data_IF_972966633633
#
_entry.id   IF_972966633633
#
_cell.length_a   1.000
_cell.length_b   1.000
_cell.length_c   1.000
_cell.angle_alpha   90.00
_cell.angle_beta   90.00
_cell.angle_gamma   90.00
#
_symmetry.space_group_name_H-M   'P 1'
#
loop_
_entity.id
_entity.type
_entity.pdbx_description
1 polymer ?
#
# COMPACT_ATOMS: atom_id res chain seq x y z
N UNK A 1 53.57 22.80 9.24
CA UNK A 1 52.66 21.28 9.28
C UNK A 1 51.35 21.30 10.25
N UNK A 2 50.49 21.24 9.51
CA UNK A 2 49.47 20.44 10.09
C UNK A 2 47.98 21.04 8.73
N UNK A 3 48.28 19.49 7.74
CA UNK A 3 47.18 19.27 7.08
C UNK A 3 45.75 19.23 7.86
N UNK A 4 45.23 20.25 7.77
CA UNK A 4 43.33 20.22 8.22
C UNK A 4 42.84 19.73 7.05
N UNK A 5 42.89 18.46 6.76
CA UNK A 5 42.38 17.94 5.30
C UNK A 5 41.03 18.65 5.49
N UNK A 6 40.27 19.15 4.22
CA UNK A 6 39.07 19.73 4.03
C UNK A 6 38.24 18.57 3.74
N UNK A 7 37.90 17.73 4.86
CA UNK A 7 37.38 16.70 4.66
C UNK A 7 35.46 16.44 4.39
N UNK A 8 35.07 17.77 4.59
CA UNK A 8 33.61 18.49 4.97
C UNK A 8 33.65 18.41 3.15
N UNK A 9 34.47 19.24 2.33
CA UNK A 9 33.95 19.21 0.82
C UNK A 9 34.27 18.45 -0.03
N UNK A 10 35.54 17.51 0.78
CA UNK A 10 35.69 15.90 0.11
C UNK A 10 34.13 15.02 0.09
N UNK A 11 33.36 15.05 1.00
CA UNK A 11 32.50 14.14 1.53
C UNK A 11 30.69 14.62 0.51
N UNK A 12 31.03 15.35 0.09
CA UNK A 12 30.01 16.66 -0.71
C UNK A 12 30.28 16.16 -2.25
N UNK A 13 31.47 16.36 -2.31
CA UNK A 13 32.11 16.53 -3.70
C UNK A 13 31.59 14.43 -3.98
N UNK A 14 32.08 13.43 -3.57
CA UNK A 14 32.06 12.05 -3.67
C UNK A 14 30.57 12.22 -3.54
N UNK A 15 29.43 12.10 -2.85
CA UNK A 15 28.25 11.96 -2.91
C UNK A 15 27.53 12.50 -3.89
N UNK A 16 27.81 13.66 -4.33
CA UNK A 16 27.47 14.06 -5.59
C UNK A 16 27.82 13.17 -7.28
N UNK A 17 28.84 12.71 -7.23
CA UNK A 17 29.71 11.91 -7.93
C UNK A 17 29.28 10.87 -7.67
N UNK A 18 29.03 10.25 -6.79
CA UNK A 18 28.34 8.67 -6.42
C UNK A 18 26.80 8.65 -7.08
N UNK A 19 26.22 9.48 -6.59
CA UNK A 19 24.14 9.90 -7.41
C UNK A 19 25.00 10.31 -8.73
N UNK A 20 25.20 10.96 -9.32
CA UNK A 20 25.77 11.07 -10.74
C UNK A 20 26.29 9.67 -11.47
N UNK A 21 26.93 9.17 -11.03
CA UNK A 21 27.44 7.98 -11.28
C UNK A 21 26.10 6.81 -11.20
N UNK A 22 24.88 6.40 -10.35
CA UNK A 22 24.13 5.91 -9.89
C UNK A 22 23.31 6.60 -11.39
N UNK A 23 22.87 7.49 -11.63
CA UNK A 23 22.27 7.89 -12.53
C UNK A 23 22.60 7.73 -13.97
N UNK A 24 23.51 7.68 -14.31
CA UNK A 24 24.44 7.07 -15.91
C UNK A 24 24.16 5.65 -15.63
N UNK A 25 24.09 4.81 -14.66
CA UNK A 25 23.37 3.63 -14.65
C UNK A 25 22.18 3.28 -15.05
N UNK A 26 21.30 3.62 -14.54
CA UNK A 26 20.03 4.42 -14.50
C UNK A 26 19.78 4.32 -16.21
N UNK A 27 20.10 5.67 -17.16
CA UNK A 27 19.74 5.42 -17.97
C UNK A 27 20.31 5.03 -19.07
N UNK A 28 21.77 4.14 -19.13
CA UNK A 28 22.07 2.59 -19.31
C UNK A 28 21.39 1.79 -19.68
N UNK A 29 21.07 1.38 -18.34
CA UNK A 29 19.73 0.20 -18.55
C UNK A 29 18.61 0.60 -19.69
N UNK A 30 18.19 1.85 -19.23
CA UNK A 30 16.63 2.62 -19.86
C UNK A 30 17.30 2.57 -21.52
N UNK A 31 18.32 2.62 -22.03
CA UNK A 31 18.47 2.39 -23.03
C UNK A 31 19.07 0.86 -23.60
N UNK A 32 18.91 -0.27 -22.88
CA UNK A 32 18.99 -1.40 -23.52
C UNK A 32 20.12 -1.61 -23.18
N UNK A 33 21.30 -1.47 -22.08
CA UNK A 33 22.63 -2.16 -21.67
C UNK A 33 22.19 -3.34 -21.22
N UNK A 34 22.55 -4.62 -21.25
CA UNK A 34 22.78 -5.81 -20.72
C UNK A 34 22.70 -5.58 -19.22
N UNK A 35 22.11 -6.24 -18.28
CA UNK A 35 21.64 -6.57 -16.75
C UNK A 35 23.28 -6.29 -16.21
N UNK A 36 23.75 -7.34 -16.46
CA UNK A 36 25.27 -8.25 -15.89
C UNK A 36 25.94 -6.94 -15.77
N UNK A 37 26.53 -6.16 -17.15
CA UNK A 37 26.98 -5.00 -17.66
C UNK A 37 26.82 -3.55 -16.56
N UNK A 38 25.57 -4.10 -16.52
CA UNK A 38 25.32 -2.31 -15.35
C UNK A 38 25.23 -2.94 -14.22
N UNK A 39 25.56 -4.49 -13.60
CA UNK A 39 25.26 -4.73 -12.23
C UNK A 39 27.07 -4.83 -11.67
N UNK A 40 28.09 -5.33 -13.10
CA UNK A 40 29.50 -5.15 -12.84
C UNK A 40 30.08 -3.86 -12.67
N UNK A 41 29.24 -2.95 -13.32
CA UNK A 41 29.95 -1.90 -13.25
C UNK A 41 29.57 -0.78 -12.12
N UNK A 42 28.26 -1.32 -11.75
CA UNK A 42 28.02 -0.95 -10.35
C UNK A 42 28.71 -1.66 -8.52
N UNK A 43 28.15 -2.66 -8.80
CA UNK A 43 29.64 -3.22 -8.14
C UNK A 43 31.34 -2.62 -8.30
N UNK A 44 31.67 -2.40 -9.27
CA UNK A 44 32.85 -2.13 -9.58
C UNK A 44 33.70 -0.38 -9.38
N UNK A 45 32.39 0.34 -9.05
CA UNK A 45 32.59 1.68 -8.83
C UNK A 45 31.72 2.67 -8.10
N UNK A 46 30.38 2.15 -7.45
CA UNK A 46 29.74 1.96 -6.30
C UNK A 46 29.93 1.43 -5.13
N UNK A 47 29.59 0.07 -5.48
CA UNK A 47 29.50 -1.06 -4.93
C UNK A 47 28.25 -1.13 -3.95
N UNK A 48 28.22 -0.70 -2.79
CA UNK A 48 26.97 -0.98 -1.92
C UNK A 48 26.22 0.02 -1.85
N UNK A 49 24.72 1.21 -2.07
CA UNK A 49 24.16 1.83 -2.18
C UNK A 49 23.46 2.40 -0.87
N UNK A 50 23.17 2.91 -0.40
CA UNK A 50 22.14 4.01 0.64
C UNK A 50 20.84 4.28 0.12
N UNK A 51 19.92 3.94 1.44
CA UNK A 51 18.87 4.83 1.16
C UNK A 51 18.43 6.44 0.44
N UNK A 52 19.46 7.01 0.69
CA UNK A 52 20.00 8.29 0.85
C UNK A 52 20.39 8.73 -0.80
N UNK A 53 21.15 8.07 -1.37
CA UNK A 53 21.19 7.87 -2.71
C UNK A 53 20.47 7.20 -3.75
N UNK A 54 19.58 6.79 -3.18
CA UNK A 54 18.00 5.83 -4.31
C UNK A 54 17.19 6.80 -3.67
N UNK A 55 16.82 7.77 -3.14
CA UNK A 55 15.91 8.75 -2.90
C UNK A 55 15.64 9.72 -3.44
N UNK A 56 17.52 10.69 -2.96
CA UNK A 56 17.88 11.79 -3.72
C UNK A 56 17.95 10.89 -5.49
N UNK A 57 18.39 10.39 -5.91
CA UNK A 57 18.48 9.88 -7.55
C UNK A 57 16.91 10.24 -7.86
N UNK A 58 15.39 9.98 -7.28
CA UNK A 58 14.49 10.12 -7.38
C UNK A 58 14.21 11.91 -7.11
N UNK A 59 14.31 12.45 -6.47
CA UNK A 59 14.66 13.96 -7.06
C UNK A 59 15.01 14.48 -7.83
N UNK A 60 16.41 13.74 -8.33
CA UNK A 60 17.10 14.61 -9.36
C UNK A 60 16.24 13.79 -10.73
N UNK A 61 15.90 12.75 -10.70
CA UNK A 61 15.31 12.85 -12.47
C UNK A 61 13.86 13.59 -12.45
N UNK A 62 13.05 13.87 -11.07
CA UNK A 62 11.82 14.49 -11.32
C UNK A 62 12.08 16.27 -11.70
N UNK A 63 13.25 16.89 -11.23
CA UNK A 63 13.75 18.26 -10.95
C UNK A 63 14.47 18.60 -12.17
N UNK A 64 15.19 17.62 -13.15
CA UNK A 64 15.69 17.74 -14.46
C UNK A 64 14.68 18.08 -15.65
N UNK A 65 13.59 17.19 -15.23
CA UNK A 65 12.38 17.28 -16.70
C UNK A 65 12.78 16.66 -17.48
N UNK A 66 13.78 15.40 -17.40
CA UNK A 66 14.94 15.04 -18.59
C UNK A 66 13.91 13.31 -19.17
N UNK A 67 13.15 12.71 -17.87
CA UNK A 67 12.68 11.49 -18.30
C UNK A 67 11.13 11.97 -17.87
N UNK A 68 10.12 11.52 -18.80
CA UNK A 68 8.74 11.60 -18.48
C UNK A 68 8.30 10.30 -17.42
N UNK A 69 7.11 10.95 -16.91
CA UNK A 69 7.10 10.15 -15.37
C UNK A 69 6.76 8.86 -15.99
N UNK A 70 6.22 8.18 -17.19
CA UNK A 70 6.23 6.96 -17.99
C UNK A 70 7.20 6.60 -17.78
N UNK A 71 8.63 7.01 -18.67
CA UNK A 71 9.52 6.04 -19.20
C UNK A 71 10.43 6.13 -17.31
N UNK A 72 10.36 6.98 -16.37
CA UNK A 72 10.78 6.70 -15.14
C UNK A 72 9.74 5.18 -14.63
N UNK A 73 8.64 5.49 -14.56
CA UNK A 73 8.08 4.42 -14.55
C UNK A 73 8.42 2.62 -15.19
N UNK A 74 8.60 3.09 -16.65
CA UNK A 74 9.45 1.69 -17.00
C UNK A 74 11.28 1.37 -16.50
N UNK A 75 11.44 2.57 -16.00
CA UNK A 75 12.81 2.10 -15.67
C UNK A 75 12.94 1.84 -13.87
N UNK A 76 11.62 2.02 -13.04
CA UNK A 76 11.64 1.25 -12.13
C UNK A 76 11.23 0.01 -11.78
N UNK A 77 10.56 -0.71 -13.10
CA UNK A 77 10.06 -1.96 -12.94
C UNK A 77 11.69 -2.79 -13.12
N UNK A 78 12.43 -2.60 -14.10
CA UNK A 78 13.62 -3.30 -14.56
C UNK A 78 14.57 -3.44 -13.18
N UNK A 79 15.03 -2.46 -12.23
CA UNK A 79 15.99 -1.90 -11.70
C UNK A 79 15.85 -2.73 -10.38
N UNK A 80 14.78 -3.52 -10.10
CA UNK A 80 14.77 -3.82 -8.97
C UNK A 80 15.54 -5.08 -8.43
N UNK A 81 15.92 -6.23 -9.90
CA UNK A 81 16.94 -6.74 -9.73
C UNK A 81 18.25 -6.40 -9.63
N UNK A 82 18.13 -5.20 -10.26
CA UNK A 82 20.07 -4.45 -9.67
C UNK A 82 20.19 -4.32 -7.81
N UNK A 83 19.63 -3.41 -7.43
CA UNK A 83 19.26 -3.52 -6.01
C UNK A 83 19.62 -4.54 -5.20
N UNK A 84 18.98 -5.42 -5.67
CA UNK A 84 19.17 -6.91 -4.65
C UNK A 84 20.33 -7.47 -4.45
N UNK A 85 21.19 -7.50 -3.62
CA UNK A 85 21.92 -7.58 -2.44
C UNK A 85 23.23 -6.22 -2.62
N UNK A 86 22.78 -5.22 -3.56
CA UNK A 86 23.27 -4.21 -3.26
C UNK A 86 23.61 -3.36 -2.36
N UNK A 87 22.13 -2.99 -1.86
CA UNK A 87 21.45 -2.63 -0.77
C UNK A 87 22.16 -2.68 0.41
N UNK A 88 23.11 -1.10 1.25
CA UNK A 88 24.12 -1.44 2.61
C UNK A 88 22.98 -1.77 3.79
N UNK A 89 23.15 -2.73 3.98
CA UNK A 89 22.85 -3.35 5.39
C UNK A 89 23.09 -2.66 6.82
N UNK A 90 22.13 -1.47 7.05
CA UNK A 90 22.91 -0.78 8.90
C UNK A 90 22.84 -1.57 9.97
N UNK A 91 24.21 -1.37 10.41
CA UNK A 91 24.74 -1.94 11.40
C UNK A 91 23.47 -2.08 12.90
N UNK A 92 22.84 -3.24 12.51
CA UNK A 92 21.44 -3.89 13.53
C UNK A 92 21.78 -3.79 15.09
N UNK A 93 21.78 -2.57 15.23
CA UNK A 93 22.39 -2.62 17.51
C UNK A 93 20.69 -2.71 17.48
N UNK A 94 21.17 -4.10 18.78
CA UNK A 94 20.04 -4.27 19.33
C UNK A 94 19.03 -3.14 20.03
N UNK A 95 17.86 -3.17 20.42
CA UNK A 95 17.30 -2.31 20.92
C UNK A 95 16.28 -1.31 20.82
N UNK A 96 16.56 -1.50 18.88
CA UNK A 96 15.22 -0.17 18.61
C UNK A 96 13.90 -0.67 18.73
N UNK A 97 12.98 0.45 18.47
CA UNK A 97 11.52 0.18 18.98
C UNK A 97 10.85 -0.83 18.06
N UNK A 98 11.78 -0.81 16.53
CA UNK A 98 10.91 -2.35 15.75
C UNK A 98 11.29 -3.36 15.74
N UNK A 99 12.04 -3.54 17.14
CA UNK A 99 12.76 -4.77 17.04
C UNK A 99 11.89 -5.42 18.26
N UNK A 100 11.01 -4.37 19.04
CA UNK A 100 9.89 -4.45 20.13
C UNK A 100 8.51 -5.49 19.87
N UNK A 101 8.10 -6.34 20.38
CA UNK A 101 6.92 -6.80 20.63
C UNK A 101 5.72 -5.81 20.21
N UNK A 102 5.33 -6.05 18.97
CA UNK A 102 3.88 -5.15 19.07
C UNK A 102 3.96 -4.04 17.90
N UNK A 103 5.48 -3.36 17.61
CA UNK A 103 5.99 -2.59 16.69
C UNK A 103 4.85 -3.03 15.49
N UNK A 104 4.56 -2.13 14.58
CA UNK A 104 4.02 -2.45 13.23
C UNK A 104 5.49 -3.17 12.42
N UNK A 105 6.50 -2.27 12.37
CA UNK A 105 7.36 -3.22 11.79
C UNK A 105 7.90 -4.53 12.40
N UNK A 106 7.84 -4.78 13.45
CA UNK A 106 8.86 -6.04 13.65
C UNK A 106 7.41 -7.07 13.54
N UNK A 107 5.98 -6.51 13.25
CA UNK A 107 4.96 -7.77 13.06
C UNK A 107 4.84 -8.21 11.67
N UNK A 108 5.14 -7.34 10.58
CA UNK A 108 5.35 -7.60 9.33
C UNK A 108 6.31 -8.09 9.24
N UNK A 109 8.02 -7.98 9.53
CA UNK A 109 9.05 -8.92 10.29
C UNK A 109 8.34 -10.37 9.98
N UNK A 110 7.64 -10.34 11.23
CA UNK A 110 7.34 -11.41 11.74
C UNK A 110 6.27 -12.67 10.78
N UNK A 111 5.68 -11.41 9.64
CA UNK A 111 4.54 -12.35 9.05
C UNK A 111 5.58 -12.84 7.58
N UNK A 112 6.37 -12.03 7.26
CA UNK A 112 7.73 -12.41 6.01
C UNK A 112 8.03 -13.49 6.96
N UNK A 113 8.64 -13.28 7.89
CA UNK A 113 9.36 -15.47 8.46
C UNK A 113 8.41 -16.17 7.97
N UNK A 114 7.00 -16.45 8.26
CA UNK A 114 5.77 -17.55 7.93
C UNK A 114 5.73 -17.06 6.81
N UNK A 115 5.31 -16.63 5.67
CA UNK A 115 5.31 -16.81 4.72
C UNK A 115 6.70 -17.06 3.90
N UNK A 116 7.46 -16.41 3.63
CA UNK A 116 8.89 -17.12 3.64
C UNK A 116 8.85 -18.66 3.88
N UNK A 117 8.82 -19.42 5.22
CA UNK A 117 8.47 -20.91 5.54
C UNK A 117 7.81 -21.48 5.32
N UNK A 118 6.59 -20.88 4.58
CA UNK A 118 5.67 -21.17 3.84
C UNK A 118 5.85 -21.75 2.45
N UNK A 119 6.53 -20.79 2.16
CA UNK A 119 6.67 -20.90 0.72
C UNK A 119 7.97 -21.88 0.68
N UNK A 120 9.01 -22.30 1.65
CA UNK A 120 10.23 -23.05 0.89
C UNK A 120 9.80 -24.37 2.03
N UNK A 121 9.33 -24.32 2.94
CA UNK A 121 9.16 -25.71 3.55
C UNK A 121 7.94 -26.40 3.24
N UNK A 122 6.86 -26.20 2.67
CA UNK A 122 5.72 -26.45 1.96
C UNK A 122 5.56 -26.10 0.41
N UNK A 123 5.09 -24.65 0.04
CA UNK A 123 4.79 -24.83 -1.25
C UNK A 123 5.93 -24.92 -2.00
N UNK A 124 7.21 -24.94 -1.82
CA UNK A 124 7.96 -25.25 -2.99
C UNK A 124 8.29 -27.03 -3.16
N UNK A 125 8.38 -27.59 -1.94
CA UNK A 125 8.48 -29.05 -1.56
C UNK A 125 7.39 -30.03 -2.14
N UNK A 126 5.97 -29.44 -2.21
CA UNK A 126 5.04 -29.76 -2.60
C UNK A 126 4.85 -29.33 -4.03
N UNK A 127 5.41 -28.64 -4.89
CA UNK A 127 5.74 -28.67 -5.91
C UNK A 127 6.89 -29.51 -6.82
N UNK A 128 8.21 -29.72 -6.40
CA UNK A 128 8.73 -30.39 -6.73
C UNK A 128 8.28 -32.41 -6.58
N UNK A 129 7.28 -32.12 -5.37
CA UNK A 129 6.23 -33.81 -5.36
C UNK A 129 5.87 -33.39 -6.74
N UNK A 130 4.65 -32.41 -7.05
CA UNK A 130 3.99 -32.36 -7.89
C UNK A 130 4.75 -32.75 -9.58
N UNK A 131 6.02 -31.92 -9.73
CA UNK A 131 6.82 -32.41 -10.89
C UNK A 131 7.19 -33.34 -11.36
N UNK A 132 7.73 -34.34 -9.90
CA UNK A 132 7.46 -35.95 -10.21
C UNK A 132 6.28 -36.65 -10.35
N UNK A 133 4.96 -36.54 -9.67
CA UNK A 133 4.00 -36.83 -10.19
C UNK A 133 2.63 -35.88 -9.88
N UNK A 134 1.80 -35.43 -10.95
CA UNK A 134 0.56 -35.43 -10.78
C UNK A 134 -0.59 -35.52 -10.08
N UNK A 135 -0.92 -36.56 -9.06
CA UNK A 135 -0.90 -37.27 -8.10
C UNK A 135 -2.74 -36.53 -7.71
N UNK A 136 -3.33 -36.71 -7.35
CA UNK A 136 -4.44 -36.39 -6.68
C UNK A 136 -4.01 -35.38 -4.94
N UNK A 137 -3.06 -36.27 -4.86
CA UNK A 137 -2.52 -35.93 -3.05
C UNK A 137 -1.85 -34.64 -3.22
N UNK A 138 -0.82 -34.83 -4.44
CA UNK A 138 0.17 -33.99 -4.55
C UNK A 138 -0.80 -32.72 -5.03
N UNK A 139 -1.68 -32.58 -5.92
CA UNK A 139 -3.06 -31.28 -5.99
C UNK A 139 -3.65 -30.89 -4.68
N UNK A 140 -4.00 -31.72 -3.86
CA UNK A 140 -4.44 -30.95 -3.02
C UNK A 140 -3.44 -30.35 -1.93
N UNK A 141 -2.28 -31.07 -1.55
CA UNK A 141 -1.28 -30.32 -1.22
C UNK A 141 -1.14 -28.88 -1.23
N UNK A 142 -1.05 -28.85 -2.69
CA UNK A 142 -0.99 -27.58 -3.10
C UNK A 142 -1.91 -26.80 -3.43
N UNK A 143 -2.95 -27.21 -3.02
CA UNK A 143 -3.97 -26.07 -2.79
C UNK A 143 -4.17 -26.08 -1.64
N UNK A 144 -3.92 -26.70 -0.45
CA UNK A 144 -3.89 -26.86 0.57
C UNK A 144 -2.82 -25.57 1.31
N UNK A 145 -1.60 -25.58 0.88
CA UNK A 145 -0.79 -24.08 0.71
C UNK A 145 -0.62 -23.29 0.01
N UNK A 146 -1.53 -23.47 -0.79
CA UNK A 146 -1.89 -21.89 -1.80
C UNK A 146 -2.80 -21.25 -1.11
N UNK A 147 -4.11 -22.46 -0.67
CA UNK A 147 -5.37 -21.64 0.17
C UNK A 147 -4.52 -20.56 1.55
N UNK A 148 -3.50 -21.55 1.86
CA UNK A 148 -2.98 -20.60 3.25
C UNK A 148 -2.27 -19.34 2.95
N UNK A 149 -1.56 -19.27 1.87
CA UNK A 149 -0.81 -18.33 1.40
C UNK A 149 -1.82 -16.99 0.76
N UNK A 150 -3.49 -17.23 0.61
CA UNK A 150 -4.38 -16.26 0.26
C UNK A 150 -3.97 -15.44 1.69
N UNK A 151 -3.88 -15.51 2.74
CA UNK A 151 -3.81 -14.69 3.69
C UNK A 151 -2.83 -13.50 3.69
N UNK A 152 -1.94 -13.54 2.58
CA UNK A 152 -0.77 -12.43 2.44
C UNK A 152 -1.57 -11.16 2.17
N UNK A 153 -2.79 -11.19 1.86
CA UNK A 153 -4.03 -9.93 1.32
C UNK A 153 -3.81 -9.00 2.44
N UNK A 154 -3.65 -9.78 3.73
CA UNK A 154 -3.73 -9.01 4.89
C UNK A 154 -2.16 -8.20 5.32
N UNK A 155 -1.46 -8.52 4.83
CA UNK A 155 -0.41 -8.14 5.19
C UNK A 155 -0.16 -6.96 4.06
N UNK A 156 -0.38 -7.20 2.61
CA UNK A 156 -0.14 -6.30 1.67
C UNK A 156 -1.23 -5.11 1.86
N UNK A 157 -2.51 -5.36 1.91
CA UNK A 157 -3.30 -4.32 2.54
C UNK A 157 -2.88 -3.66 3.78
N UNK A 158 -2.64 -3.88 4.59
CA UNK A 158 -2.19 -3.29 6.30
C UNK A 158 -0.67 -2.54 5.51
N UNK A 159 0.24 -2.99 4.81
CA UNK A 159 1.40 -2.06 4.18
C UNK A 159 0.89 -0.67 3.00
N UNK A 160 -0.49 -1.11 2.15
CA UNK A 160 -0.67 -0.36 1.27
C UNK A 160 -2.07 0.51 2.26
N UNK A 161 -2.35 0.39 2.92
CA UNK A 161 -3.47 1.44 3.95
C UNK A 161 -2.54 1.82 4.93
N UNK A 162 -1.83 1.22 5.44
CA UNK A 162 -1.31 1.78 6.56
C UNK A 162 0.26 2.75 6.73
N UNK A 163 1.12 1.90 5.72
CA UNK A 163 2.52 2.52 5.62
C UNK A 163 2.56 3.62 4.42
N UNK A 164 1.98 3.06 3.17
CA UNK A 164 2.17 3.92 2.30
C UNK A 164 1.76 5.44 2.19
N UNK A 165 0.74 5.69 2.76
CA UNK A 165 0.09 6.95 2.88
C UNK A 165 1.09 8.06 3.76
N UNK A 166 1.42 7.46 4.76
CA UNK A 166 2.51 8.08 5.72
C UNK A 166 3.75 8.80 4.75
N UNK A 167 4.40 7.69 4.15
CA UNK A 167 5.43 8.14 3.34
C UNK A 167 4.82 8.85 2.09
N UNK A 168 4.36 8.87 1.57
CA UNK A 168 3.26 9.68 0.40
C UNK A 168 3.00 10.97 0.94
N UNK A 169 3.14 11.32 2.14
CA UNK A 169 2.72 12.59 2.80
C UNK A 169 4.44 13.82 3.34
N UNK A 170 5.32 12.54 3.07
CA UNK A 170 6.67 12.84 3.13
C UNK A 170 7.32 12.93 1.45
N UNK A 171 5.92 12.94 0.31
CA UNK A 171 6.71 13.16 -1.05
C UNK A 171 7.32 11.77 -1.49
N UNK A 172 7.25 10.82 -1.09
CA UNK A 172 7.63 9.27 -1.27
C UNK A 172 6.70 8.45 -2.06
N UNK A 173 6.50 8.93 -3.90
CA UNK A 173 6.00 7.75 -3.76
C UNK A 173 6.04 7.28 -5.03
N UNK A 174 7.45 7.00 -5.68
CA UNK A 174 7.87 5.67 -6.61
C UNK A 174 7.89 4.48 -6.05
N UNK A 175 8.18 4.34 -4.40
CA UNK A 175 8.54 2.75 -4.06
C UNK A 175 7.36 2.51 -3.51
N UNK A 176 6.04 3.39 -3.37
CA UNK A 176 5.11 2.63 -3.28
C UNK A 176 3.93 2.56 -4.20
N UNK A 177 4.33 3.30 -4.85
CA UNK A 177 3.05 2.86 -6.15
C UNK A 177 3.60 1.24 -6.80
N UNK A 178 4.85 0.87 -7.02
CA UNK A 178 5.64 0.01 -7.47
C UNK A 178 5.15 -1.34 -7.06
N UNK A 179 5.42 -1.21 -5.50
CA UNK A 179 5.07 -2.36 -5.40
C UNK A 179 4.12 -2.69 -4.53
N UNK A 180 2.73 -1.71 -4.41
CA UNK A 180 1.26 -1.91 -4.99
C UNK A 180 1.38 -2.93 -6.06
N UNK A 181 1.40 -2.41 -7.11
CA UNK A 181 1.25 -3.07 -8.44
C UNK A 181 2.16 -4.66 -8.39
N UNK A 182 2.75 -4.86 -7.87
CA UNK A 182 3.41 -5.96 -7.87
C UNK A 182 2.37 -7.12 -6.71
N UNK A 183 2.44 -6.09 -5.48
CA UNK A 183 1.17 -6.67 -4.67
C UNK A 183 -0.19 -7.50 -5.23
N UNK A 184 -0.58 -6.20 -6.31
CA UNK A 184 -1.60 -6.82 -7.17
C UNK A 184 -1.28 -8.50 -8.07
N UNK A 185 -0.49 -7.86 -8.50
CA UNK A 185 0.28 -9.44 -9.97
C UNK A 185 0.01 -10.78 -8.92
N UNK A 186 1.05 -10.12 -7.64
CA UNK A 186 1.27 -11.50 -6.72
C UNK A 186 -0.16 -12.09 -6.09
N UNK A 187 -1.29 -11.15 -6.09
CA UNK A 187 -2.79 -11.60 -5.67
C UNK A 187 -3.35 -12.68 -6.57
N UNK A 188 -3.41 -11.85 -7.92
CA UNK A 188 -3.89 -12.37 -9.28
C UNK A 188 -3.31 -13.77 -9.61
N UNK A 189 -2.24 -13.97 -9.33
CA UNK A 189 -1.16 -14.76 -9.58
C UNK A 189 -1.32 -16.10 -8.52
N UNK A 190 -1.28 -15.90 -7.31
CA UNK A 190 -2.12 -16.78 -6.19
C UNK A 190 -3.38 -17.54 -6.89
N UNK A 191 -4.14 -16.42 -6.89
CA UNK A 191 -5.83 -16.97 -7.40
C UNK A 191 -5.52 -17.99 -8.98
N UNK A 192 -4.91 -17.31 -9.99
CA UNK A 192 -4.45 -18.37 -10.98
C UNK A 192 -4.56 -19.47 -10.56
N UNK A 193 -3.48 -19.64 -10.02
CA UNK A 193 -2.78 -21.03 -9.26
C UNK A 193 -3.76 -21.76 -8.56
N UNK A 194 -4.35 -21.20 -7.67
CA UNK A 194 -6.06 -22.18 -7.23
C UNK A 194 -6.48 -22.48 -7.76
N UNK A 195 -6.90 -21.67 -9.43
CA UNK A 195 -7.91 -21.93 -9.94
C UNK A 195 -7.63 -23.20 -11.09
N UNK A 196 -5.93 -23.25 -11.34
CA UNK A 196 -5.33 -24.16 -12.01
C UNK A 196 -5.41 -25.31 -11.62
N UNK A 197 -4.97 -25.44 -10.21
CA UNK A 197 -4.97 -26.82 -9.49
C UNK A 197 -6.75 -27.50 -9.05
N UNK A 198 -7.67 -26.40 -9.18
CA UNK A 198 -8.72 -26.65 -8.86
C UNK A 198 -9.42 -27.55 -9.86
N UNK A 199 -9.17 -27.20 -11.44
CA UNK A 199 -9.65 -27.24 -12.55
C UNK A 199 -8.13 -27.92 -13.24
N UNK A 200 -7.43 -28.86 -12.32
CA UNK A 200 -6.65 -29.58 -13.26
C UNK A 200 -6.67 -30.57 -13.94
N UNK A 201 -6.59 -30.67 -15.44
CA UNK A 201 -6.76 -31.65 -16.81
C UNK A 201 -5.63 -31.96 -17.04
N UNK A 202 -4.68 -32.15 -15.98
CA UNK A 202 -2.98 -32.53 -17.04
C UNK A 202 -2.05 -31.58 -17.74
N UNK A 203 -2.50 -30.35 -17.60
CA UNK A 203 -1.65 -29.60 -17.69
C UNK A 203 -0.40 -28.99 -16.45
N UNK A 204 0.52 -29.91 -16.46
CA UNK A 204 1.63 -29.71 -15.18
C UNK A 204 2.40 -28.41 -15.51
N UNK A 205 2.62 -28.35 -16.93
CA UNK A 205 3.87 -27.15 -16.85
C UNK A 205 3.10 -25.49 -16.58
N UNK A 206 2.03 -25.55 -17.46
CA UNK A 206 1.12 -24.32 -16.47
C UNK A 206 0.84 -24.04 -15.07
N UNK A 207 0.94 -25.28 -14.71
CA UNK A 207 0.88 -25.30 -12.72
C UNK A 207 2.28 -24.87 -12.39
N UNK A 208 2.97 -25.85 -12.88
CA UNK A 208 4.39 -25.36 -12.45
C UNK A 208 4.95 -24.08 -12.54
N UNK A 209 4.80 -23.44 -13.37
CA UNK A 209 4.94 -22.05 -14.05
C UNK A 209 4.12 -20.87 -13.59
N UNK A 210 3.15 -20.96 -13.44
CA UNK A 210 2.67 -20.28 -12.32
C UNK A 210 3.00 -20.26 -10.85
N UNK A 211 2.84 -20.94 -10.32
CA UNK A 211 3.47 -21.25 -8.93
C UNK A 211 4.89 -20.94 -8.63
N UNK A 212 5.62 -21.41 -9.32
CA UNK A 212 7.15 -20.61 -9.18
C UNK A 212 7.39 -19.25 -9.50
N UNK A 213 6.73 -18.34 -10.10
CA UNK A 213 6.14 -17.23 -10.60
C UNK A 213 5.96 -16.76 -9.11
N UNK A 214 5.00 -17.24 -8.43
CA UNK A 214 4.43 -17.02 -6.75
C UNK A 214 5.53 -16.66 -6.18
N UNK A 215 5.72 -17.87 -6.24
CA UNK A 215 7.53 -18.29 -5.24
C UNK A 215 8.89 -17.05 -5.20
N UNK A 216 8.90 -16.96 -6.77
CA UNK A 216 9.71 -15.91 -6.67
C UNK A 216 9.29 -14.19 -6.40
N UNK A 217 8.28 -14.02 -6.91
CA UNK A 217 7.28 -13.03 -6.72
C UNK A 217 7.49 -12.34 -5.67
N UNK A 218 6.86 -13.23 -4.72
CA UNK A 218 6.75 -13.32 -2.90
C UNK A 218 7.76 -13.02 -2.28
N UNK A 219 9.14 -14.03 -2.49
CA UNK A 219 10.17 -13.90 -1.91
C UNK A 219 11.21 -12.59 -1.97
N UNK A 220 10.68 -12.23 -3.44
CA UNK A 220 11.21 -10.74 -4.44
C UNK A 220 10.66 -9.62 -3.11
N UNK A 221 9.19 -9.74 -2.73
CA UNK A 221 8.21 -8.43 -2.46
C UNK A 221 8.59 -8.59 -0.60
N UNK A 222 9.47 -9.72 0.12
CA UNK A 222 9.47 -9.39 1.11
C UNK A 222 10.91 -9.08 1.49
N UNK A 223 12.08 -9.46 0.12
CA UNK A 223 13.23 -8.73 0.29
C UNK A 223 12.97 -7.03 0.16
N UNK A 224 11.96 -6.38 -0.72
CA UNK A 224 11.76 -5.36 -1.13
C UNK A 224 11.22 -4.64 0.02
N UNK A 225 10.42 -5.64 0.97
CA UNK A 225 9.84 -4.98 2.25
C UNK A 225 11.10 -4.49 2.93
N UNK A 226 11.61 -5.64 3.76
CA UNK A 226 12.72 -5.82 4.87
C UNK A 226 14.38 -4.66 4.46
N UNK A 227 13.89 -4.63 3.46
CA UNK A 227 15.43 -3.93 3.16
C UNK A 227 15.34 -2.60 2.28
N UNK A 228 14.42 -2.06 1.66
CA UNK A 228 13.60 -0.59 1.35
C UNK A 228 12.71 -0.45 1.79
N UNK A 229 11.70 -1.30 2.01
CA UNK A 229 9.92 0.24 2.50
C UNK A 229 10.10 -0.19 3.90
N UNK A 230 10.83 -1.00 5.14
CA UNK A 230 10.60 -0.65 6.79
C UNK A 230 11.85 0.17 6.69
N UNK A 231 13.00 0.22 6.16
CA UNK A 231 13.74 0.72 6.39
C UNK A 231 13.46 2.55 6.48
N UNK A 232 12.80 2.23 5.29
CA UNK A 232 12.48 3.78 4.78
C UNK A 232 11.28 4.24 5.17
N UNK A 233 10.40 3.18 5.72
CA UNK A 233 9.44 4.16 6.65
C UNK A 233 10.05 4.76 8.41
N UNK A 234 10.73 3.85 9.06
CA UNK A 234 11.70 3.76 10.03
C UNK A 234 12.16 5.11 10.34
N UNK A 235 12.82 5.96 8.83
CA UNK A 235 13.88 6.90 8.94
C UNK A 235 12.30 8.64 8.83
N UNK A 236 11.36 7.74 8.28
CA UNK A 236 10.81 9.37 7.81
C UNK A 236 9.56 9.22 8.82
N UNK A 237 8.81 8.20 9.19
CA UNK A 237 7.69 8.06 10.41
C UNK A 237 8.04 8.32 11.90
N UNK A 238 7.21 9.50 12.17
CA UNK A 238 7.45 9.50 13.63
C UNK A 238 6.85 8.67 15.26
N UNK A 239 6.79 8.58 15.61
CA UNK A 239 6.28 7.67 16.72
C UNK A 239 5.12 7.77 16.68
N UNK A 240 4.70 9.08 16.87
CA UNK A 240 2.62 9.32 16.62
C UNK A 240 2.27 8.26 15.17
N UNK A 241 2.56 8.36 14.35
CA UNK A 241 2.06 7.73 12.88
C UNK A 241 2.15 6.35 13.62
N UNK A 242 3.50 6.26 13.98
CA UNK A 242 3.88 4.17 14.45
C UNK A 242 2.31 3.60 15.28
N UNK A 243 2.25 4.46 16.21
CA UNK A 243 1.11 4.39 17.00
C UNK A 243 -0.15 4.63 16.42
N UNK A 244 -0.41 5.18 15.45
CA UNK A 244 -1.84 5.08 14.63
C UNK A 244 -1.71 4.05 14.09
N UNK A 245 -0.64 3.60 13.21
CA UNK A 245 -0.25 1.93 12.24
C UNK A 245 -0.74 0.93 13.08
N UNK A 246 -0.10 0.87 14.00
CA UNK A 246 -0.55 -0.34 15.41
C UNK A 246 -1.95 -0.46 15.36
N UNK A 247 -2.60 0.68 15.98
CA UNK A 247 -3.79 0.49 16.60
C UNK A 247 -4.91 0.39 15.31
N UNK A 248 -4.49 1.09 14.07
CA UNK A 248 -5.50 0.88 12.64
C UNK A 248 -4.78 -0.70 12.15
N UNK A 249 -3.89 -1.60 12.57
CA UNK A 249 -3.53 -2.45 12.15
C UNK A 249 -4.54 -4.18 12.51
N UNK A 250 -5.36 -3.84 13.42
CA UNK A 250 -6.49 -4.94 14.18
C UNK A 250 -7.49 -4.78 12.81
N UNK A 251 -7.58 -3.30 12.63
CA UNK A 251 -9.46 -3.39 11.26
C UNK A 251 -8.78 -4.12 10.01
N UNK A 252 -7.66 -4.24 9.49
CA UNK A 252 -7.31 -5.19 8.44
C UNK A 252 -7.28 -6.44 8.90
N UNK A 253 -6.64 -6.58 10.03
CA UNK A 253 -6.33 -7.77 10.65
C UNK A 253 -4.43 -8.68 9.79
N UNK A 254 -4.21 -9.74 10.46
CA UNK A 254 -3.15 -9.94 10.35
C UNK A 254 -2.58 -11.47 9.48
N UNK A 255 -1.78 -11.88 8.78
CA UNK A 255 -1.04 -12.46 7.89
C UNK A 255 -0.73 -13.87 8.44
N UNK A 256 -1.10 -14.90 8.97
CA UNK A 256 -0.57 -16.05 9.54
C UNK A 256 -0.40 -15.87 10.75
N UNK A 257 0.44 -14.94 11.45
CA UNK A 257 0.78 -14.83 12.53
C UNK A 257 0.33 -13.02 13.25
N UNK A 258 -0.39 -12.90 14.51
CA UNK A 258 -0.62 -12.28 15.27
C UNK A 258 0.42 -11.27 16.04
N UNK A 259 0.52 -10.09 16.58
CA UNK A 259 1.54 -9.58 17.24
C UNK A 259 1.22 -10.28 18.60
N UNK A 260 2.10 -10.50 19.35
CA UNK A 260 2.43 -10.95 20.76
C UNK A 260 2.15 -10.24 21.70
N UNK A 261 2.49 -9.00 21.65
CA UNK A 261 1.96 -8.05 22.59
C UNK A 261 1.49 -6.52 21.25
N UNK A 262 0.57 -5.74 22.36
CA UNK A 262 0.40 -4.22 22.20
C UNK A 262 1.27 -3.29 22.50
N UNK A 263 1.86 -2.99 21.41
CA UNK A 263 2.73 -1.69 21.30
C UNK A 263 2.44 -0.75 22.24
N UNK A 264 3.26 -0.20 23.34
CA UNK A 264 3.02 0.84 23.74
C UNK A 264 4.36 1.90 24.13
N UNK A 265 4.87 3.00 23.19
CA UNK A 265 5.66 3.61 23.97
C UNK A 265 5.56 4.43 24.85
N UNK A 266 7.15 4.78 25.56
CA UNK A 266 7.19 5.49 26.89
C UNK A 266 6.43 7.28 26.42
N UNK A 267 5.79 7.47 26.29
CA UNK A 267 5.37 8.65 26.47
C UNK A 267 5.54 9.43 28.04
N UNK A 268 6.09 11.13 27.45
CA UNK A 268 5.14 12.00 28.76
C UNK A 268 3.97 12.32 28.02
N UNK A 269 2.80 12.17 28.45
CA UNK A 269 1.62 12.62 28.14
C UNK A 269 1.54 14.05 27.73
N UNK A 270 0.92 14.35 26.34
CA UNK A 270 1.11 15.72 25.46
C UNK A 270 -0.68 15.61 25.52
N UNK A 271 -1.24 16.89 25.83
CA UNK A 271 -2.59 17.15 26.29
C UNK A 271 -3.33 17.42 25.18
N UNK A 272 -4.44 15.81 24.99
CA UNK A 272 -5.05 15.70 23.39
C UNK A 272 -6.62 16.68 23.31
N UNK A 273 -6.42 17.59 24.06
CA UNK A 273 -7.41 18.25 24.37
C UNK A 273 -7.80 19.84 23.31
N UNK A 274 -6.44 20.16 22.28
CA UNK A 274 -5.91 21.33 21.54
C UNK A 274 -7.49 22.01 20.90
N UNK A 275 -8.38 21.18 20.22
CA UNK A 275 -9.48 21.64 19.61
C UNK A 275 -10.93 20.45 19.09
N UNK A 276 -11.46 20.72 20.62
CA UNK A 276 -12.56 19.90 20.78
C UNK A 276 -13.78 20.67 21.06
N UNK A 277 -13.41 21.96 21.67
CA UNK A 277 -14.29 22.96 22.22
C UNK A 277 -15.04 23.64 20.83
N UNK A 278 -16.29 24.00 21.03
CA UNK A 278 -17.26 24.49 19.89
C UNK A 278 -18.32 24.66 19.34
N UNK A 279 -19.44 25.33 18.68
CA UNK A 279 -20.35 25.04 18.19
C UNK A 279 -20.42 25.18 16.45
N UNK A 280 -20.68 24.52 15.97
CA UNK A 280 -20.67 24.78 14.17
C UNK A 280 -22.13 25.57 14.02
N UNK A 281 -22.38 26.40 13.87
CA UNK A 281 -23.43 27.29 12.59
C UNK A 281 -23.80 26.80 11.80
N UNK A 282 -24.80 26.22 11.20
CA UNK A 282 -25.10 26.09 10.07
C UNK A 282 -26.25 26.60 9.61
N UNK A 283 -26.72 27.06 8.38
CA UNK A 283 -28.11 27.79 8.13
C UNK A 283 -28.77 27.00 8.43
N UNK A 284 -29.34 26.09 8.93
CA UNK A 284 -30.43 24.80 9.62
C UNK A 284 -30.00 24.39 10.76
N UNK A 285 -29.33 24.40 11.62
CA UNK A 285 -29.06 23.88 12.41
C UNK A 285 -27.58 24.73 13.60
N UNK A 286 -27.52 23.94 14.70
CA UNK A 286 -26.37 24.43 15.57
C UNK A 286 -25.72 22.80 16.20
N UNK A 287 -24.71 22.46 15.77
CA UNK A 287 -24.60 21.56 16.45
C UNK A 287 -22.78 21.72 17.11
N UNK A 288 -22.06 20.97 17.78
CA UNK A 288 -21.04 20.53 18.52
C UNK A 288 -20.09 19.96 17.75
N UNK A 289 -18.93 19.64 17.49
CA UNK A 289 -18.17 18.70 16.37
C UNK A 289 -18.16 17.41 16.64
N UNK A 290 -18.65 17.14 18.31
CA UNK A 290 -18.95 15.72 18.71
C UNK A 290 -20.06 15.72 18.17
N UNK A 291 -20.94 16.09 17.85
CA UNK A 291 -22.46 15.75 17.54
C UNK A 291 -22.13 15.65 16.11
N UNK A 292 -22.01 16.60 15.53
CA UNK A 292 -21.51 16.47 13.57
C UNK A 292 -20.80 14.88 13.48
N UNK A 293 -19.55 14.71 14.29
CA UNK A 293 -19.00 13.45 13.66
C UNK A 293 -20.23 12.13 14.42
N UNK A 294 -21.00 12.19 15.46
CA UNK A 294 -21.65 11.14 16.01
C UNK A 294 -22.69 11.25 15.20
N UNK A 295 -23.83 12.42 14.47
CA UNK A 295 -24.70 11.72 13.05
C UNK A 295 -24.28 11.25 11.79
N UNK A 296 -22.86 11.72 11.77
CA UNK A 296 -21.91 10.84 10.55
C UNK A 296 -21.89 9.45 10.34
N UNK A 297 -21.88 8.93 11.56
CA UNK A 297 -21.45 7.43 11.88
C UNK A 297 -22.33 7.02 12.23
N UNK A 298 -23.60 7.20 12.64
CA UNK A 298 -25.21 6.77 12.71
C UNK A 298 -25.72 6.77 11.52
N UNK A 299 -25.35 7.52 10.12
CA UNK A 299 -26.06 6.99 8.95
C UNK A 299 -26.20 5.40 8.55
N UNK A 300 -26.80 4.91 7.76
CA UNK A 300 -26.90 3.32 7.44
C UNK A 300 -26.33 3.54 6.47
N UNK A 301 -25.16 3.96 6.06
CA UNK A 301 -24.13 4.77 4.25
C UNK A 301 -23.16 5.25 5.14
N UNK A 302 -21.77 4.47 4.35
CA UNK A 302 -20.68 5.33 4.65
C UNK A 302 -20.41 6.55 3.69
N UNK A 303 -19.81 7.23 3.81
CA UNK A 303 -19.71 8.54 3.54
C UNK A 303 -17.93 8.66 2.74
N UNK A 304 -17.33 9.26 2.72
CA UNK A 304 -16.43 9.52 1.93
C UNK A 304 -15.99 11.09 1.56
N UNK A 305 -15.70 12.26 1.92
CA UNK A 305 -15.57 13.54 1.32
C UNK A 305 -13.69 13.93 1.08
N UNK A 306 -14.28 14.16 -0.10
CA UNK A 306 -12.67 14.17 -1.18
C UNK A 306 -13.21 16.04 -1.90
N UNK A 307 -12.13 16.58 -1.18
CA UNK A 307 -11.81 17.87 -1.78
C UNK A 307 -11.41 18.81 -2.90
N UNK A 308 -11.91 19.63 -3.87
CA UNK A 308 -11.79 20.12 -4.89
C UNK A 308 -10.25 20.09 -5.49
N UNK A 309 -9.39 19.76 -4.55
CA UNK A 309 -7.73 19.52 -4.86
C UNK A 309 -7.78 17.76 -4.90
N UNK A 310 -8.71 17.13 -5.14
CA UNK A 310 -8.90 15.65 -5.21
C UNK A 310 -8.56 15.10 -4.29
N UNK A 311 -8.02 15.49 -2.64
CA UNK A 311 -8.01 14.86 -1.47
C UNK A 311 -9.05 14.76 -0.06
N UNK A 312 -8.66 13.44 -0.28
CA UNK A 312 -10.06 12.81 0.79
C UNK A 312 -9.83 13.81 1.90
N UNK A 313 -10.94 14.08 2.73
CA UNK A 313 -10.82 15.12 3.89
C UNK A 313 -11.23 14.57 5.17
N UNK A 314 -12.58 13.41 4.82
CA UNK A 314 -13.30 13.07 5.71
C UNK A 314 -13.70 11.56 5.46
N UNK A 315 -13.93 10.86 6.51
CA UNK A 315 -14.70 9.83 5.93
C UNK A 315 -15.92 9.40 7.44
N UNK A 316 -16.84 8.46 7.42
CA UNK A 316 -17.89 8.12 8.28
C UNK A 316 -17.14 7.05 9.52
N UNK A 317 -17.28 6.74 10.12
CA UNK A 317 -16.80 5.22 11.16
C UNK A 317 -18.13 4.79 11.03
N UNK A 318 -18.85 4.15 9.92
CA UNK A 318 -20.31 3.91 10.27
C UNK A 318 -19.94 2.25 10.61
N UNK A 319 -21.24 1.44 12.01
CA UNK A 319 -21.29 0.49 12.21
C UNK A 319 -21.04 -1.00 11.73
N UNK A 320 -21.56 -0.95 10.60
CA UNK A 320 -21.79 -1.82 9.29
C UNK A 320 -20.54 -1.80 8.10
N UNK A 321 -19.24 -1.18 8.07
CA UNK A 321 -18.53 -0.62 7.29
C UNK A 321 -18.35 -1.82 6.34
N UNK A 322 -18.57 -1.72 4.97
CA UNK A 322 -18.55 -2.59 3.63
C UNK A 322 -17.07 -2.28 3.17
N UNK A 323 -16.38 -1.25 3.27
CA UNK A 323 -15.24 -0.92 2.79
C UNK A 323 -14.16 -0.47 3.80
N UNK A 324 -13.32 -1.04 4.36
CA UNK A 324 -12.47 -0.64 5.89
C UNK A 324 -11.54 0.77 4.90
N UNK A 325 -11.66 1.56 5.84
CA UNK A 325 -11.30 3.09 5.51
C UNK A 325 -10.13 3.29 6.94
N UNK A 326 -9.16 3.84 6.84
CA UNK A 326 -7.78 4.22 7.81
C UNK A 326 -8.00 5.22 7.90
N UNK A 327 -7.54 5.60 8.75
CA UNK A 327 -7.56 7.27 8.94
C UNK A 327 -6.35 7.84 8.44
N UNK A 328 -5.40 7.16 8.37
CA UNK A 328 -4.09 6.96 7.18
C UNK A 328 -4.43 7.86 6.04
N UNK A 329 -5.66 7.68 5.39
CA UNK A 329 -6.22 8.07 4.18
C UNK A 329 -5.96 9.71 4.30
N UNK A 330 -6.49 10.01 4.89
CA UNK A 330 -6.90 11.70 5.36
C UNK A 330 -5.80 12.32 5.14
N UNK A 331 -6.01 13.29 3.77
CA UNK A 331 -4.90 13.94 3.23
C UNK A 331 -4.37 13.57 2.26
N UNK A 332 -4.47 11.91 1.24
CA UNK A 332 -4.71 10.99 0.48
C UNK A 332 -5.32 12.21 -0.96
N UNK A 333 -4.29 11.89 -2.06
CA UNK A 333 -5.28 12.00 -2.90
C UNK A 333 -5.76 10.75 -3.44
N UNK A 334 -7.59 11.03 -4.21
CA UNK A 334 -8.27 9.74 -4.17
C UNK A 334 -7.42 8.85 -5.24
N UNK A 335 -6.48 9.32 -6.21
CA UNK A 335 -5.59 8.28 -7.51
C UNK A 335 -4.76 7.62 -6.56
N UNK A 336 -4.21 8.23 -5.54
CA UNK A 336 -3.28 7.13 -4.76
C UNK A 336 -4.28 6.11 -3.76
N UNK A 337 -5.65 6.55 -3.85
CA UNK A 337 -6.36 5.59 -2.67
C UNK A 337 -7.33 4.16 -3.67
N UNK A 338 -6.51 3.93 -4.76
CA UNK A 338 -7.15 3.09 -5.47
C UNK A 338 -5.91 2.42 -6.48
N UNK A 339 -6.13 1.20 -6.46
CA UNK A 339 -5.55 0.03 -8.04
C UNK A 339 -5.52 0.74 -9.01
N UNK A 340 -4.01 0.54 -9.70
CA UNK A 340 -3.52 1.67 -10.22
C UNK A 340 -4.55 1.62 -11.79
N UNK A 341 -4.78 -0.22 -11.52
CA UNK A 341 -5.65 -0.69 -13.26
C UNK A 341 -7.05 0.32 -12.99
N UNK A 342 -7.85 0.84 -12.09
CA UNK A 342 -8.93 1.37 -11.58
C UNK A 342 -9.18 3.56 -12.23
N UNK A 343 -7.78 3.57 -11.42
CA UNK A 343 -7.31 5.05 -11.08
C UNK A 343 -7.63 6.12 -12.27
N UNK A 344 -7.79 5.37 -13.53
CA UNK A 344 -8.28 6.42 -14.75
C UNK A 344 -9.44 6.69 -15.09
N UNK A 345 -10.71 5.75 -14.37
CA UNK A 345 -11.82 5.90 -13.81
C UNK A 345 -12.25 6.54 -12.99
N UNK A 346 -11.54 6.46 -11.71
CA UNK A 346 -11.98 8.05 -10.87
C UNK A 346 -11.36 9.14 -11.52
N UNK A 347 -10.04 9.23 -12.62
CA UNK A 347 -9.69 10.35 -12.47
C UNK A 347 -10.61 10.94 -13.70
N UNK A 348 -11.08 10.09 -14.66
CA UNK A 348 -12.43 10.56 -15.63
C UNK A 348 -13.68 11.01 -14.97
N UNK A 349 -14.15 10.41 -13.94
CA UNK A 349 -15.42 10.84 -13.28
C UNK A 349 -14.80 11.93 -12.39
N UNK A 350 -13.94 12.68 -11.64
CA UNK A 350 -13.65 13.70 -11.31
C UNK A 350 -13.76 14.55 -12.21
N UNK A 351 -12.92 14.70 -13.35
CA UNK A 351 -12.82 15.18 -14.48
C UNK A 351 -14.33 15.77 -14.62
N UNK A 352 -15.27 14.97 -15.14
CA UNK A 352 -16.58 15.07 -15.33
C UNK A 352 -17.31 15.60 -14.13
N UNK A 353 -17.26 15.64 -13.32
CA UNK A 353 -17.42 16.40 -12.11
C UNK A 353 -17.53 18.02 -11.77
N UNK A 354 -15.99 18.18 -11.88
CA UNK A 354 -15.13 19.38 -12.32
C UNK A 354 -15.55 20.32 -13.27
N UNK A 355 -15.91 19.57 -14.77
CA UNK A 355 -16.34 20.49 -15.99
C UNK A 355 -17.84 20.40 -15.72
N UNK A 356 -18.69 19.66 -14.95
CA UNK A 356 -20.05 20.02 -14.93
C UNK A 356 -20.80 19.04 -15.85
N UNK A 357 -20.27 18.24 -16.75
CA UNK A 357 -20.51 17.04 -17.34
C UNK A 357 -21.67 15.66 -16.37
N UNK A 358 -21.17 16.14 -15.28
CA UNK A 358 -22.06 14.72 -14.51
C UNK A 358 -22.37 15.54 -12.93
N UNK A 359 -23.05 15.60 -12.53
CA UNK A 359 -23.87 15.28 -11.21
C UNK A 359 -23.57 14.47 -10.26
N UNK A 360 -24.05 12.78 -10.63
CA UNK A 360 -23.75 12.55 -9.77
C UNK A 360 -23.45 11.05 -10.84
N UNK A 361 -22.83 9.69 -10.06
CA UNK A 361 -22.62 8.52 -10.78
C UNK A 361 -22.74 7.42 -10.05
N UNK A 362 -23.55 6.78 -10.49
CA UNK A 362 -23.83 4.66 -9.18
C UNK A 362 -23.26 3.99 -9.82
N UNK A 363 -23.02 2.99 -9.16
CA UNK A 363 -22.46 1.70 -9.23
C UNK A 363 -23.25 0.59 -8.38
N UNK A 364 -23.99 -0.69 -8.54
CA UNK A 364 -24.24 -2.01 -7.55
C UNK A 364 -23.06 -3.07 -7.85
N UNK A 365 -23.18 -3.56 -6.81
CA UNK A 365 -22.03 -4.69 -7.07
C UNK A 365 -22.48 -6.00 -5.59
N UNK A 366 -22.45 -7.18 -6.20
CA UNK A 366 -22.26 -8.11 -4.95
C UNK A 366 -21.07 -8.11 -4.25
N UNK A 367 -21.12 -7.43 -3.11
CA UNK A 367 -19.43 -7.65 -2.69
C UNK A 367 -19.68 -9.00 -1.20
N UNK A 368 -18.95 -9.68 -0.89
CA UNK A 368 -19.40 -10.80 -0.05
C UNK A 368 -20.58 -11.28 -0.20
N UNK A 369 -21.62 -11.02 1.44
CA UNK A 369 -22.55 -11.58 1.29
C UNK A 369 -23.67 -10.51 1.34
N UNK A 370 -23.16 -8.88 1.06
CA UNK A 370 -23.60 -7.82 0.88
C UNK A 370 -24.14 -7.62 -0.87
N UNK A 371 -24.86 -6.95 -0.84
CA UNK A 371 -25.43 -6.13 -1.99
C UNK A 371 -25.38 -3.94 -1.70
N UNK A 372 -24.22 -4.12 -2.29
CA UNK A 372 -23.66 -2.78 -1.97
C UNK A 372 -23.75 -1.47 -2.88
N UNK A 373 -24.67 -0.87 -2.97
CA UNK A 373 -25.22 0.79 -4.07
C UNK A 373 -23.89 1.71 -3.55
N UNK A 374 -23.27 2.00 -4.45
CA UNK A 374 -22.51 2.93 -4.56
C UNK A 374 -22.31 4.45 -4.92
N UNK A 375 -22.52 5.40 -4.44
CA UNK A 375 -23.01 6.74 -5.08
C UNK A 375 -21.85 7.87 -5.21
N UNK A 376 -21.49 8.51 -6.56
CA UNK A 376 -20.64 9.34 -6.39
C UNK A 376 -21.92 10.83 -6.72
N UNK A 377 -21.47 12.16 -5.86
CA UNK A 377 -21.72 13.37 -5.93
C UNK A 377 -21.08 14.54 -6.27
N UNK A 378 -21.14 15.11 -7.04
CA UNK A 378 -20.14 16.74 -7.71
C UNK A 378 -21.14 17.20 -6.30
N UNK A 379 -20.60 17.81 -5.59
CA UNK A 379 -20.78 18.75 -4.63
C UNK A 379 -20.25 20.15 -5.20
N UNK A 380 -21.04 21.04 -4.92
CA UNK A 380 -20.91 22.75 -5.24
C UNK A 380 -21.65 23.64 -4.61
N UNK A 381 -20.94 24.68 -4.31
CA UNK A 381 -21.73 25.74 -3.32
C UNK A 381 -22.89 26.28 -4.07
N UNK A 382 -23.36 27.17 -3.10
CA UNK A 382 -24.40 28.16 -3.77
C UNK A 382 -24.18 28.87 -4.99
N UNK A 383 -22.81 29.29 -5.68
CA UNK A 383 -22.77 29.72 -7.03
C UNK A 383 -22.64 28.77 -7.91
N UNK A 384 -22.59 27.52 -7.28
CA UNK A 384 -22.38 26.09 -8.57
C UNK A 384 -21.18 25.83 -8.54
N UNK A 385 -20.44 26.50 -7.79
CA UNK A 385 -18.72 25.86 -8.16
C UNK A 385 -18.40 24.44 -7.51
N UNK A 386 -18.18 23.85 -8.00
CA UNK A 386 -17.62 22.29 -7.45
C UNK A 386 -16.48 22.68 -5.92
N UNK A 387 -16.90 21.74 -5.11
CA UNK A 387 -16.14 22.35 -4.10
C UNK A 387 -15.53 20.85 -3.53
N UNK A 388 -15.92 19.67 -4.08
CA UNK A 388 -15.37 17.87 -3.95
C UNK A 388 -16.34 17.27 -4.85
N UNK A 389 -15.68 15.88 -3.97
CA UNK A 389 -16.63 14.39 -4.48
C UNK A 389 -17.15 13.99 -2.94
N UNK A 390 -18.80 13.88 -3.29
CA UNK A 390 -19.28 13.14 -2.08
C UNK A 390 -19.08 11.53 -2.53
N UNK A 391 -18.74 10.31 -2.19
CA UNK A 391 -18.98 9.15 -1.78
C UNK A 391 -19.74 8.72 -0.94
N UNK A 392 -20.58 7.95 -1.49
CA UNK A 392 -21.47 7.43 -0.76
C UNK A 392 -21.73 5.98 -0.92
N UNK A 393 -21.42 4.54 -0.03
CA UNK A 393 -21.81 3.64 0.33
C UNK A 393 -22.92 2.86 0.83
N UNK A 394 -23.90 1.87 0.61
CA UNK A 394 -24.69 1.55 1.47
C UNK A 394 -25.41 -0.03 0.51
N UNK A 395 -24.97 -1.15 1.97
CA UNK A 395 -25.59 -2.10 1.95
C UNK A 395 -27.27 -2.44 1.84
N UNK A 396 -27.55 -2.53 0.53
CA UNK A 396 -28.92 -2.38 0.25
C UNK A 396 -29.84 -3.65 0.17
N UNK A 397 -29.47 -4.69 0.96
CA UNK A 397 -30.13 -6.15 1.05
C UNK A 397 -31.04 -6.02 1.71
N UNK A 398 -31.00 -5.56 3.32
CA UNK A 398 -32.10 -5.29 4.29
C UNK A 398 -33.08 -4.36 3.33
N UNK A 399 -32.61 -3.48 2.71
CA UNK A 399 -33.83 -2.42 2.01
C UNK A 399 -34.70 -3.41 0.78
N UNK A 400 -34.04 -3.92 0.16
CA UNK A 400 -34.71 -4.99 -0.67
C UNK A 400 -35.42 -6.48 -0.52
N UNK A 401 -35.38 -6.24 0.87
CA UNK A 401 -36.21 -6.94 1.88
C UNK A 401 -37.19 -7.07 2.30
N UNK A 402 -37.62 -5.53 2.27
CA UNK A 402 -39.06 -5.05 2.30
C UNK A 402 -40.12 -4.77 1.85
N UNK A 403 -41.19 -5.43 2.49
CA UNK A 403 -42.28 -5.85 1.52
C UNK A 403 -42.96 -5.53 2.43
N UNK A 404 -44.54 -4.92 2.08
CA UNK A 404 -45.42 -4.12 2.34
C UNK A 404 -45.44 -2.81 2.68
N UNK A 405 -46.43 -2.94 3.94
CA UNK A 405 -45.82 -1.34 4.62
C UNK A 405 -46.07 -1.48 6.57
N UNK A 406 -44.96 -0.34 6.99
CA UNK A 406 -44.91 -0.49 8.42
C UNK A 406 -45.25 1.04 8.30
N UNK A 407 -46.16 1.36 9.49
CA UNK A 407 -46.46 2.74 8.99
C UNK A 407 -46.77 3.57 10.93
N UNK A 408 -46.70 2.44 11.42
CA UNK A 408 -46.13 2.71 12.68
C UNK A 408 -45.41 2.06 13.96
N UNK A 409 -44.61 2.60 14.60
CA UNK A 409 -44.22 1.64 15.84
C UNK A 409 -45.00 0.45 16.50
N UNK A 410 -44.42 -0.69 16.41
CA UNK A 410 -45.23 -2.05 16.13
C UNK A 410 -46.52 -2.10 17.52
#
# INVERSE_FOLDING_TARGET
MSEIINNREQLTSEYTERVAILKQLFIDLHNGRNLDEVKAHLDAFIGKITIDEITQLQHVFVEEGSISASELKHIYNQHSAIFQGTIKEEDHQNGRPEDQAGHPVHTFKLENQEVDKLLTTKLQVHLEEFDKGDSAENIYKLIEDINLLLDIDKHYSRKENLIFPYLEKYGIFGPTTNMWRIDDFIRDSIKDGRQKLAHYHGDKQAVIGVLNYVIEQVAGMIYKEENILFPMALKNLTEDEWVKIAHESDEIGFCLIAPAAEWKPERKALDEQAISEGYIKMETGILSLKQLELLLNHLPVDITFIDQDDVVRYFSHGEERIFARTKAIIGRTVQNCHPPRSVHVVEELLADFKSGKKESEEFWIKFKDKYVYIRYFAVRDEDGKYIGTLEFTQNIDPIKAIEGEKRILE
#
